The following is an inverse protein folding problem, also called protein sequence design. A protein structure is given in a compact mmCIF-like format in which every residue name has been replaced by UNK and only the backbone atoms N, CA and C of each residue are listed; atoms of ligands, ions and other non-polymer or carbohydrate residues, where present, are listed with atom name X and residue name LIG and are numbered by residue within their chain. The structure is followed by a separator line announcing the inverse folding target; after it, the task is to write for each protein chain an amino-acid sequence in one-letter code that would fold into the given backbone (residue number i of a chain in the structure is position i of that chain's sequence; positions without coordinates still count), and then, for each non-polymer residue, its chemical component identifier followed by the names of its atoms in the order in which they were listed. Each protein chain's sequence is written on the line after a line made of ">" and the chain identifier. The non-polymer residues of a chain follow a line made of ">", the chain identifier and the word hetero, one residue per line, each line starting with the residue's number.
data_IF_145817217337
#
_entry.id   IF_145817217337
#
_cell.length_a   1.000
_cell.length_b   1.000
_cell.length_c   1.000
_cell.angle_alpha   90.00
_cell.angle_beta   90.00
_cell.angle_gamma   90.00
#
_symmetry.space_group_name_H-M   'P 1'
#
loop_
_entity.id
_entity.type
_entity.pdbx_description
1 polymer ?
#
# COMPACT_ATOMS: atom_id res chain seq x y z
N UNK A 1 -9.58 -5.25 1.67
CA UNK A 1 -8.62 -4.55 1.63
C UNK A 1 -8.94 -3.05 1.26
N UNK A 2 -7.83 -2.28 0.89
CA UNK A 2 -8.39 -0.57 0.64
C UNK A 2 -7.07 -0.46 -0.34
N UNK A 3 -7.86 0.30 -1.18
CA UNK A 3 -6.67 1.58 -1.82
C UNK A 3 -5.73 1.69 -1.02
N UNK A 4 -4.39 2.03 -1.22
CA UNK A 4 -3.48 2.97 -0.93
C UNK A 4 -2.44 3.36 -1.45
N UNK A 5 -2.06 4.23 -1.45
CA UNK A 5 -0.83 5.05 -1.85
C UNK A 5 0.57 4.62 -0.92
N UNK A 6 1.28 4.05 -1.74
CA UNK A 6 2.77 3.26 -1.14
C UNK A 6 3.99 4.35 -1.17
N UNK A 7 4.59 5.39 -0.01
CA UNK A 7 5.49 6.26 -0.26
C UNK A 7 6.67 4.99 -0.06
N UNK A 8 7.05 5.36 -0.61
CA UNK A 8 8.45 4.94 -0.68
C UNK A 8 9.19 5.46 -0.46
N UNK A 9 10.63 4.90 -0.11
CA UNK A 9 11.94 5.11 0.15
C UNK A 9 12.25 6.52 -0.39
N UNK A 10 13.00 7.38 0.31
CA UNK A 10 13.16 9.37 -0.79
C UNK A 10 14.42 9.01 -1.24
N UNK A 11 15.26 7.57 -1.50
CA UNK A 11 16.09 7.40 -2.01
C UNK A 11 15.91 7.27 -3.66
N UNK A 12 14.87 7.37 -4.34
CA UNK A 12 14.54 7.60 -5.78
C UNK A 12 14.40 8.71 -5.86
N UNK A 13 15.59 9.38 -7.08
CA UNK A 13 15.30 11.02 -7.89
C UNK A 13 14.32 10.97 -8.21
N UNK A 14 12.91 9.97 -8.77
CA UNK A 14 11.90 10.33 -9.59
C UNK A 14 10.68 10.83 -9.03
N UNK A 15 10.34 11.75 -8.26
CA UNK A 15 9.78 12.19 -7.49
C UNK A 15 7.86 12.00 -8.19
N UNK A 16 8.00 11.73 -9.60
CA UNK A 16 6.14 10.72 -10.41
C UNK A 16 6.22 9.42 -10.06
N UNK A 17 7.36 8.95 -9.36
CA UNK A 17 7.41 7.58 -9.48
C UNK A 17 7.38 7.11 -8.06
N UNK A 18 7.11 7.87 -6.74
CA UNK A 18 7.38 8.33 -5.71
C UNK A 18 6.06 7.45 -4.67
N UNK A 19 5.03 7.02 -5.12
CA UNK A 19 3.38 6.77 -5.00
C UNK A 19 2.95 6.09 -5.75
N UNK A 20 2.95 5.35 -5.77
CA UNK A 20 2.01 3.86 -6.37
C UNK A 20 1.11 3.68 -5.65
N UNK A 21 -0.27 3.52 -6.42
CA UNK A 21 -1.18 3.45 -5.93
C UNK A 21 -1.73 1.84 -6.13
N UNK A 22 -1.61 1.15 -4.80
CA UNK A 22 -1.29 -0.25 -4.21
C UNK A 22 -2.67 -0.33 -3.75
N UNK A 23 -3.31 -1.76 -4.03
CA UNK A 23 -3.97 -2.65 -2.50
C UNK A 23 -3.39 -3.28 -1.51
N UNK A 24 -3.58 -2.81 -0.37
CA UNK A 24 -3.46 -2.88 0.84
C UNK A 24 -4.17 -3.63 2.00
N UNK A 25 -3.57 -4.62 2.57
CA UNK A 25 -4.45 -5.10 4.12
C UNK A 25 -4.64 -4.60 5.02
N UNK A 26 -5.99 -4.33 5.66
CA UNK A 26 -6.15 -3.72 6.75
C UNK A 26 -4.66 -3.68 7.96
N UNK A 27 -4.12 -4.79 8.23
CA UNK A 27 -3.20 -5.39 8.45
C UNK A 27 -2.02 -4.95 8.51
N UNK A 28 -1.21 -4.26 7.24
CA UNK A 28 -0.19 -3.89 6.94
C UNK A 28 -0.90 -2.19 6.99
N UNK A 29 -1.59 -1.75 6.75
CA UNK A 29 -2.33 -0.30 6.70
C UNK A 29 -2.25 -0.25 8.38
N UNK A 30 -2.51 -0.62 9.41
CA UNK A 30 -2.22 -0.60 10.74
C UNK A 30 -0.82 -0.32 11.16
N UNK A 31 -0.09 -1.58 10.76
CA UNK A 31 1.29 -1.52 10.74
C UNK A 31 1.85 -0.74 10.53
N UNK A 32 1.87 -0.06 9.26
CA UNK A 32 2.77 0.82 8.85
C UNK A 32 2.02 2.46 8.35
N UNK A 33 1.39 2.27 9.12
CA UNK A 33 0.65 3.94 9.44
C UNK A 33 1.04 4.51 10.89
N UNK A 34 1.44 3.34 11.59
CA UNK A 34 1.73 4.11 13.10
C UNK A 34 3.22 3.57 13.39
N UNK A 35 3.34 3.22 11.87
CA UNK A 35 5.78 2.79 12.29
C UNK A 35 6.20 4.31 11.64
N UNK A 36 7.23 4.22 12.16
CA UNK A 36 8.24 5.38 12.33
C UNK A 36 9.17 4.86 10.60
N UNK A 37 8.98 3.99 10.44
CA UNK A 37 9.83 2.48 9.70
C UNK A 37 8.63 3.19 7.76
N UNK A 38 9.99 3.30 7.11
CA UNK A 38 9.25 3.13 5.95
C UNK A 38 8.83 1.87 5.08
N UNK A 39 8.23 1.60 4.32
CA UNK A 39 7.52 2.53 3.59
C UNK A 39 5.89 3.47 4.19
N UNK A 40 5.53 4.71 4.50
CA UNK A 40 4.46 5.29 4.67
C UNK A 40 3.36 4.87 3.78
N UNK A 41 1.90 4.28 4.04
CA UNK A 41 0.84 3.67 3.70
C UNK A 41 0.04 4.85 4.02
N UNK A 42 -0.54 5.61 2.95
CA UNK A 42 -1.41 6.28 2.66
C UNK A 42 -2.97 5.72 2.24
N UNK A 43 -3.93 5.97 2.74
CA UNK A 43 -5.23 5.24 2.51
C UNK A 43 -5.54 5.97 1.22
N UNK A 44 -6.39 6.09 0.28
CA UNK A 44 -6.68 6.76 -0.72
C UNK A 44 -8.26 6.70 -1.03
N UNK A 45 -8.66 5.33 -0.55
CA UNK A 45 -9.92 4.77 -1.10
C UNK A 45 -10.39 3.20 -0.76
N UNK A 46 -11.64 2.96 -0.93
CA UNK A 46 -11.75 1.23 -1.21
C UNK A 46 -11.08 0.68 -1.70
N UNK A 47 -11.37 -0.94 -1.38
CA UNK A 47 -10.23 -1.94 -2.60
C UNK A 47 -10.89 -1.62 -3.76
N UNK A 48 -9.32 -1.22 -5.04
CA UNK A 48 -10.17 -0.67 -6.40
C UNK A 48 -9.14 -1.79 -7.34
N UNK A 49 -9.92 -3.07 -7.78
CA UNK A 49 -9.47 -4.67 -8.84
C UNK A 49 -8.92 -4.13 -9.92
N UNK A 50 -8.54 -2.40 -9.97
CA UNK A 50 -7.22 -2.20 -11.63
C UNK A 50 -6.09 -2.29 -10.38
N UNK A 51 -6.08 -2.46 -9.27
CA UNK A 51 -4.35 -2.54 -8.69
C UNK A 51 -4.27 -3.94 -7.96
N UNK A 52 -5.13 -4.81 -8.73
CA UNK A 52 -5.07 -6.09 -8.09
C UNK A 52 -5.93 -6.75 -6.85
N UNK A 53 -5.63 -7.98 -6.71
CA UNK A 53 -6.30 -8.72 -5.36
C UNK A 53 -5.72 -9.38 -4.20
N UNK A 54 -4.30 -9.06 -4.58
CA UNK A 54 -2.95 -9.05 -3.82
C UNK A 54 -2.69 -8.02 -3.18
N UNK A 55 -2.39 -7.90 -1.53
CA UNK A 55 -1.61 -7.48 -0.79
C UNK A 55 -0.09 -6.94 -1.11
N UNK A 56 0.18 -5.81 -1.98
CA UNK A 56 1.52 -5.33 -2.26
C UNK A 56 2.57 -5.30 -0.82
N UNK A 57 2.00 -5.34 0.62
CA UNK A 57 3.80 -5.70 1.20
C UNK A 57 3.32 -6.80 1.90
N UNK A 58 2.83 -7.69 2.08
CA UNK A 58 2.40 -8.91 2.55
C UNK A 58 2.17 -10.35 1.45
N UNK A 59 1.46 -9.87 0.26
CA UNK A 59 1.22 -10.67 -0.98
C UNK A 59 -0.12 -11.86 -0.60
N UNK A 60 -0.61 -10.87 0.48
CA UNK A 60 -1.93 -11.95 1.21
C UNK A 60 -3.27 -11.84 -0.32
N UNK A 61 -3.82 -12.47 -0.43
CA UNK A 61 -5.10 -12.17 -1.48
C UNK A 61 -6.62 -12.02 -1.08
N UNK A 62 -7.32 -11.32 -1.21
CA UNK A 62 -8.89 -10.98 -0.65
C UNK A 62 -9.40 -12.15 -0.75
N UNK A 63 -9.10 -13.53 -1.65
CA UNK A 63 -9.90 -14.66 -2.30
C UNK A 63 -9.44 -15.49 -0.64
N UNK A 64 -8.75 -15.67 0.09
CA UNK A 64 -8.95 -16.21 1.32
C UNK A 64 -9.36 -15.86 2.74
N UNK A 65 -10.86 -16.07 2.09
CA UNK A 65 -11.94 -15.98 2.93
C UNK A 65 -12.27 -17.43 4.45
#
# INVERSE_FOLDING_TARGET
>A
MKTCTILGDMSSDRASEQYPEVNVCDECIQRYKNSEDSPIVNEIGDYDSDYGEECALCEKHISEE
#
